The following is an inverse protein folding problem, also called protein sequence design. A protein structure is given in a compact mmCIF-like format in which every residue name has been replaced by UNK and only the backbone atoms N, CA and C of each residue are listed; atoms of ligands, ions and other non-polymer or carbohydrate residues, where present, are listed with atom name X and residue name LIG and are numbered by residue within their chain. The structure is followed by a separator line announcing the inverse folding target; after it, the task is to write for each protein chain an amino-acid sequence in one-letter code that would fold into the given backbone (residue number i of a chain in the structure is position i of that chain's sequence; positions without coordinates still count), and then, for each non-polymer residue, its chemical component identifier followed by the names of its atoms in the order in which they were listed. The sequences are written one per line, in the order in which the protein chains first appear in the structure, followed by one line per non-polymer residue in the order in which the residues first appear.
data_IF_766047546112
#
_entry.id   IF_766047546112
#
_cell.length_a   1.000
_cell.length_b   1.000
_cell.length_c   1.000
_cell.angle_alpha   90.00
_cell.angle_beta   90.00
_cell.angle_gamma   90.00
#
_symmetry.space_group_name_H-M   'P 1'
#
loop_
_entity.id
_entity.type
_entity.pdbx_description
1 polymer ?
#
# COMPACT_ATOMS: atom_id res chain seq x y z
N UNK A 1 37.95 3.22 33.34
CA UNK A 1 37.30 4.40 32.28
C UNK A 1 36.37 3.97 31.33
N UNK A 2 35.02 4.37 31.82
CA UNK A 2 33.85 3.89 31.29
C UNK A 2 33.24 4.10 30.21
N UNK A 3 33.11 3.49 29.09
CA UNK A 3 32.61 3.91 27.73
C UNK A 3 30.64 3.97 28.22
N UNK A 4 30.04 4.95 28.09
CA UNK A 4 28.56 4.98 29.10
C UNK A 4 28.17 5.89 28.09
N UNK A 5 28.79 6.95 26.88
CA UNK A 5 28.28 8.44 26.69
C UNK A 5 27.94 8.23 25.36
N UNK A 6 27.46 7.11 24.10
CA UNK A 6 27.28 6.96 22.77
C UNK A 6 26.22 6.71 22.54
N UNK A 7 25.24 5.92 23.38
CA UNK A 7 24.01 5.46 23.28
C UNK A 7 23.04 5.95 23.73
N UNK A 8 22.87 7.08 24.20
CA UNK A 8 21.90 7.40 24.91
C UNK A 8 21.71 8.99 23.63
N UNK A 9 22.61 9.37 23.40
CA UNK A 9 22.60 10.53 22.50
C UNK A 9 22.38 9.87 21.34
N UNK A 10 21.65 8.55 20.48
CA UNK A 10 21.35 8.62 19.56
C UNK A 10 19.56 8.17 19.82
N UNK A 11 19.16 7.62 20.94
CA UNK A 11 18.13 7.80 21.36
C UNK A 11 17.39 9.54 21.05
N UNK A 12 17.95 10.36 21.47
CA UNK A 12 17.28 11.45 21.75
C UNK A 12 16.95 12.15 20.56
N UNK A 13 18.07 11.66 20.06
CA UNK A 13 17.81 12.27 18.56
C UNK A 13 17.22 11.25 17.50
N UNK A 14 16.94 10.29 17.42
CA UNK A 14 15.83 9.31 17.00
C UNK A 14 14.63 10.17 17.02
N UNK A 15 14.26 10.05 18.76
CA UNK A 15 12.53 10.57 18.87
C UNK A 15 12.64 11.95 18.40
N UNK A 16 13.53 13.16 18.39
CA UNK A 16 13.53 14.24 17.99
C UNK A 16 13.02 14.38 16.42
N UNK A 17 13.61 13.32 15.58
CA UNK A 17 13.34 13.10 14.13
C UNK A 17 11.88 12.82 14.45
N UNK A 18 11.71 11.52 14.76
CA UNK A 18 10.02 10.92 15.12
C UNK A 18 9.07 11.74 14.70
N UNK A 19 9.26 12.51 16.28
CA UNK A 19 8.16 13.70 16.09
C UNK A 19 8.09 15.13 15.14
N UNK A 20 9.86 15.41 14.95
CA UNK A 20 9.15 16.10 13.38
C UNK A 20 8.36 15.87 12.31
N UNK A 21 8.84 14.54 11.68
CA UNK A 21 8.42 13.57 10.82
C UNK A 21 6.75 13.66 11.06
N UNK A 22 6.24 13.03 12.45
CA UNK A 22 4.71 13.00 12.79
C UNK A 22 4.31 14.70 12.76
N UNK A 23 4.85 15.46 13.47
CA UNK A 23 3.80 16.73 13.07
C UNK A 23 4.22 17.64 11.68
N UNK A 24 4.96 17.23 11.07
CA UNK A 24 4.93 17.70 9.42
C UNK A 24 4.30 16.83 8.72
N UNK A 25 3.88 15.54 9.25
CA UNK A 25 2.70 14.46 8.17
C UNK A 25 1.43 15.07 8.74
N UNK A 26 1.10 15.31 9.81
CA UNK A 26 -0.08 15.68 10.40
C UNK A 26 -0.62 17.03 9.39
N UNK A 27 0.26 18.34 9.31
CA UNK A 27 -0.01 19.43 8.85
C UNK A 27 0.14 19.52 7.16
N UNK A 28 1.28 18.57 6.75
CA UNK A 28 1.09 18.55 5.37
C UNK A 28 1.00 16.98 4.56
N UNK A 29 0.61 16.17 5.11
CA UNK A 29 0.19 14.96 4.77
C UNK A 29 -0.21 14.83 3.58
N UNK A 30 -0.41 13.76 2.89
CA UNK A 30 -1.16 13.39 1.80
C UNK A 30 -2.53 13.01 2.14
N UNK A 31 -3.42 13.72 2.86
CA UNK A 31 -4.39 12.88 3.51
C UNK A 31 -5.27 12.83 2.50
N UNK A 32 -5.94 13.48 1.61
CA UNK A 32 -6.60 12.96 0.91
C UNK A 32 -6.70 11.78 -0.38
N UNK A 33 -5.62 10.99 -0.08
CA UNK A 33 -5.34 10.01 -1.21
C UNK A 33 -6.68 8.91 -0.30
N UNK A 34 -7.33 8.17 -1.15
CA UNK A 34 -8.20 7.00 -0.85
C UNK A 34 -8.15 5.70 -0.06
N UNK A 35 -6.84 5.60 -0.09
CA UNK A 35 -6.46 4.38 0.46
C UNK A 35 -5.62 5.16 1.45
N UNK A 36 -6.04 6.01 2.08
CA UNK A 36 -5.40 6.42 3.46
C UNK A 36 -6.64 6.81 4.28
N UNK A 37 -7.68 6.80 3.40
CA UNK A 37 -8.71 7.03 4.58
C UNK A 37 -9.70 5.76 4.74
N UNK A 38 -8.63 4.48 4.72
CA UNK A 38 -9.63 3.36 5.23
C UNK A 38 -8.07 2.85 6.24
N UNK A 39 -8.86 1.83 7.13
CA UNK A 39 -8.01 1.10 7.80
C UNK A 39 -8.27 -0.60 7.45
N UNK A 40 -9.30 -0.79 6.32
CA UNK A 40 -9.29 -2.13 5.75
C UNK A 40 -8.01 -2.74 5.06
N UNK A 41 -7.46 -3.94 5.34
CA UNK A 41 -6.00 -4.50 4.87
C UNK A 41 -6.19 -4.57 3.03
N UNK A 42 -6.86 -5.35 2.54
CA UNK A 42 -7.69 -5.36 0.99
C UNK A 42 -7.48 -4.05 0.19
N UNK A 43 -8.35 -3.48 0.78
CA UNK A 43 -8.01 -2.03 -0.47
C UNK A 43 -6.59 -1.03 -0.09
N UNK A 44 -6.01 -1.06 0.92
CA UNK A 44 -4.58 -1.00 1.63
C UNK A 44 -3.85 -1.92 0.63
N UNK A 45 -3.86 -3.00 0.88
CA UNK A 45 -3.05 -3.99 -0.06
C UNK A 45 -2.92 -3.53 -1.52
N UNK A 46 -4.02 -3.51 -2.04
CA UNK A 46 -4.28 -3.20 -3.70
C UNK A 46 -3.46 -2.02 -4.17
N UNK A 47 -3.71 -0.71 -3.35
CA UNK A 47 -3.00 0.71 -3.37
C UNK A 47 -1.33 0.14 -3.38
N UNK A 48 -1.08 -0.22 -2.36
CA UNK A 48 0.44 -0.66 -2.19
C UNK A 48 1.20 -1.43 -3.50
N UNK A 49 0.50 -2.25 -3.68
CA UNK A 49 1.15 -3.32 -5.15
C UNK A 49 1.04 -2.37 -6.18
N UNK A 50 -0.12 -1.73 -6.33
CA UNK A 50 -0.20 -0.47 -7.89
C UNK A 50 0.62 0.68 -7.01
N UNK A 51 0.99 1.01 -6.45
CA UNK A 51 2.19 2.07 -6.22
C UNK A 51 3.62 1.52 -6.47
N UNK A 52 3.83 0.60 -6.42
CA UNK A 52 4.96 0.43 -7.20
C UNK A 52 5.55 0.54 -8.35
N UNK A 53 6.70 1.36 -8.67
CA UNK A 53 6.91 1.65 -10.10
C UNK A 53 5.99 2.55 -10.87
N UNK A 54 4.64 3.02 -9.82
CA UNK A 54 3.75 3.78 -10.74
C UNK A 54 3.07 4.59 -9.99
N UNK A 55 3.00 6.12 -10.97
CA UNK A 55 2.81 7.52 -10.56
C UNK A 55 1.27 7.50 -9.44
N UNK A 56 0.69 8.43 -8.51
CA UNK A 56 0.02 8.07 -7.72
C UNK A 56 -1.11 8.69 -8.61
N UNK A 57 -1.01 9.73 -9.26
CA UNK A 57 -2.12 10.01 -10.51
C UNK A 57 -2.83 9.05 -11.29
N UNK A 58 -2.05 8.50 -11.88
CA UNK A 58 -2.17 6.76 -12.73
C UNK A 58 -2.71 6.16 -11.90
N UNK A 59 -2.51 5.79 -10.32
CA UNK A 59 -3.17 5.23 -9.67
C UNK A 59 -4.46 4.88 -9.18
N UNK A 60 -4.81 6.19 -8.63
CA UNK A 60 -6.44 6.37 -8.18
C UNK A 60 -7.43 6.27 -8.64
N UNK A 61 -7.50 6.66 -10.18
CA UNK A 61 -8.62 6.45 -10.72
C UNK A 61 -8.19 4.67 -11.12
N UNK A 62 -7.37 4.28 -11.32
CA UNK A 62 -7.67 2.36 -11.50
C UNK A 62 -7.68 1.53 -10.03
N UNK A 63 -7.53 2.13 -8.76
CA UNK A 63 -7.52 1.63 -7.72
C UNK A 63 -9.19 1.72 -7.35
N UNK A 64 -10.01 2.68 -7.65
CA UNK A 64 -11.49 2.99 -7.21
C UNK A 64 -12.03 1.99 -8.26
N UNK A 65 -11.90 1.80 -9.68
CA UNK A 65 -12.23 0.86 -10.50
C UNK A 65 -12.24 -0.64 -10.41
N UNK A 66 -10.61 -0.52 -9.73
CA UNK A 66 -10.77 -2.32 -9.39
C UNK A 66 -11.48 -2.64 -8.05
N UNK A 67 -11.00 -1.68 -7.14
CA UNK A 67 -12.40 -1.84 -5.61
C UNK A 67 -13.82 -2.19 -6.34
N UNK A 68 -14.18 -1.21 -7.13
CA UNK A 68 -15.67 -1.57 -7.74
C UNK A 68 -15.90 -2.58 -8.17
N UNK A 69 -14.99 -3.32 -8.88
CA UNK A 69 -15.24 -4.52 -9.72
C UNK A 69 -14.90 -5.83 -8.36
N UNK A 70 -14.00 -5.63 -7.80
CA UNK A 70 -13.21 -6.51 -6.75
C UNK A 70 -13.67 -5.67 -5.71
N UNK A 71 -14.47 -5.67 -4.96
CA UNK A 71 -14.47 -5.05 -3.46
C UNK A 71 -14.09 -5.88 -2.42
N UNK A 72 -13.86 -7.26 -2.70
CA UNK A 72 -13.05 -8.14 -1.14
C UNK A 72 -12.21 -8.97 -1.52
N UNK A 73 -11.39 -9.10 -1.05
CA UNK A 73 -9.90 -10.46 -1.53
C UNK A 73 -10.96 -11.49 -2.03
N UNK A 74 -11.75 -12.12 -1.65
CA UNK A 74 -12.44 -12.92 -2.20
C UNK A 74 -13.01 -12.73 -3.30
N UNK A 75 -13.90 -11.37 -3.69
CA UNK A 75 -13.79 -11.10 -5.36
C UNK A 75 -12.77 -11.32 -6.36
N UNK A 76 -11.73 -11.05 -5.77
CA UNK A 76 -10.52 -10.92 -6.48
C UNK A 76 -10.12 -12.49 -6.40
N UNK A 77 -10.36 -12.96 -5.47
CA UNK A 77 -9.82 -14.41 -5.58
C UNK A 77 -10.61 -15.42 -6.39
N UNK A 78 -11.66 -15.31 -6.86
CA UNK A 78 -12.70 -15.76 -7.32
C UNK A 78 -12.56 -15.33 -8.85
N UNK A 79 -11.82 -14.18 -9.48
CA UNK A 79 -11.47 -13.75 -10.68
C UNK A 79 -11.01 -14.74 -11.76
N UNK A 80 -11.24 -14.50 -13.00
CA UNK A 80 -10.59 -15.41 -13.51
C UNK A 80 -8.67 -14.48 -13.76
N UNK A 81 -7.72 -15.06 -13.95
CA UNK A 81 -6.27 -14.38 -14.31
C UNK A 81 -6.32 -13.46 -15.55
N UNK A 82 -7.24 -13.90 -16.36
CA UNK A 82 -7.40 -13.54 -17.94
C UNK A 82 -7.89 -11.37 -17.22
N UNK A 83 -9.28 -11.76 -16.46
CA UNK A 83 -9.43 -10.72 -16.00
C UNK A 83 -8.79 -10.05 -15.26
N UNK A 84 -8.25 -10.29 -14.17
CA UNK A 84 -6.88 -9.78 -13.68
C UNK A 84 -6.12 -8.94 -14.86
N UNK A 85 -5.37 -9.46 -15.65
CA UNK A 85 -4.63 -8.70 -15.98
C UNK A 85 -4.92 -7.38 -17.06
N UNK A 86 -6.43 -8.37 -17.83
CA UNK A 86 -7.21 -6.92 -19.02
C UNK A 86 -7.49 -5.82 -17.89
N UNK A 87 -8.01 -5.81 -16.24
CA UNK A 87 -8.09 -5.11 -15.30
C UNK A 87 -6.47 -4.30 -15.06
N UNK A 88 -5.63 -5.27 -15.23
CA UNK A 88 -4.40 -4.18 -14.57
C UNK A 88 -3.79 -3.95 -15.89
N UNK A 89 -3.97 -3.41 -16.80
CA UNK A 89 -3.91 -3.23 -18.59
C UNK A 89 -3.39 -1.98 -18.69
N UNK A 90 -2.14 -1.63 -18.82
CA UNK A 90 -1.41 -0.07 -18.71
C UNK A 90 -1.24 0.58 -17.07
N UNK A 91 -0.96 -0.46 -15.92
CA UNK A 91 -0.47 -0.16 -15.15
C UNK A 91 1.27 -0.62 -15.10
N UNK A 92 1.25 -1.48 -16.03
CA UNK A 92 2.65 -2.02 -16.19
C UNK A 92 2.63 -3.27 -15.16
N UNK A 93 4.32 -3.87 -15.71
CA UNK A 93 4.64 -5.15 -15.06
C UNK A 93 3.53 -5.95 -14.59
N UNK A 94 2.87 -6.53 -15.69
CA UNK A 94 1.52 -7.30 -14.87
C UNK A 94 1.72 -8.26 -14.09
N UNK A 95 3.21 -9.08 -14.14
CA UNK A 95 3.51 -10.05 -12.79
C UNK A 95 2.98 -9.43 -11.11
N UNK A 96 2.70 -7.84 -11.36
CA UNK A 96 2.22 -7.43 -9.56
C UNK A 96 0.88 -8.13 -9.75
N UNK A 97 0.20 -8.18 -10.90
CA UNK A 97 -1.19 -8.22 -10.54
C UNK A 97 -1.58 -9.77 -10.61
N UNK A 98 -0.26 -10.95 -11.03
CA UNK A 98 -0.69 -11.90 -11.27
C UNK A 98 -0.44 -12.42 -9.13
N UNK A 99 0.92 -11.86 -9.13
CA UNK A 99 0.89 -12.07 -7.25
C UNK A 99 0.07 -11.46 -6.45
N UNK A 100 -0.37 -10.49 -6.48
CA UNK A 100 -1.44 -9.73 -5.53
C UNK A 100 -3.03 -11.04 -6.01
N UNK A 101 -3.06 -11.48 -7.45
CA UNK A 101 -4.31 -12.37 -7.14
C UNK A 101 -4.20 -13.58 -6.58
N UNK A 102 -3.25 -14.34 -6.92
CA UNK A 102 -2.07 -15.36 -6.23
C UNK A 102 -2.39 -15.23 -4.50
N UNK A 103 -1.67 -13.85 -3.90
CA UNK A 103 -2.03 -13.75 -2.69
C UNK A 103 -3.45 -13.93 -1.94
N UNK A 104 -4.27 -13.27 -2.69
CA UNK A 104 -5.84 -13.30 -2.48
C UNK A 104 -6.55 -14.60 -2.59
N UNK A 105 -5.95 -15.27 -3.48
CA UNK A 105 -6.12 -17.06 -3.46
C UNK A 105 -5.63 -17.89 -2.24
N UNK A 106 -4.92 -17.64 -1.42
CA UNK A 106 -4.10 -17.57 -0.04
C UNK A 106 -4.73 -17.75 0.97
N UNK A 107 -5.40 -15.91 1.02
CA UNK A 107 -6.05 -15.30 2.30
C UNK A 107 -7.15 -16.11 2.08
N UNK A 108 -8.22 -16.46 1.11
CA UNK A 108 -9.46 -16.65 0.48
C UNK A 108 -9.65 -17.95 1.29
N UNK A 109 -8.25 -18.98 1.00
CA UNK A 109 -8.16 -19.96 1.26
C UNK A 109 -7.93 -20.75 2.67
N UNK A 110 -7.24 -19.63 3.71
CA UNK A 110 -6.98 -19.68 5.24
C UNK A 110 -8.16 -19.30 6.27
#
# INVERSE_FOLDING_TARGET
MTRATNSRCHGDQAEAVREAILRWSAEAGRHGLPWRQTREPYPILVSEVMLQQTQVSRVEPRWRRWLERWPTVADLAGASQADVIREWSGLGYNMRAMRLWRTANIIATD
#
